data_IF_608840854484
#
_entry.id   IF_608840854484
#
_cell.length_a   1.000
_cell.length_b   1.000
_cell.length_c   1.000
_cell.angle_alpha   90.00
_cell.angle_beta   90.00
_cell.angle_gamma   90.00
#
_symmetry.space_group_name_H-M   'P 1'
#
loop_
_entity.id
_entity.type
_entity.pdbx_description
1 polymer ?
#
# COMPACT_ATOMS: atom_id res chain seq x y z
N UNK A 1 -32.75 3.95 14.10
CA UNK A 1 -32.56 5.50 14.96
C UNK A 1 -31.44 5.83 14.86
N UNK A 2 -30.57 7.12 14.09
CA UNK A 2 -31.41 8.07 12.91
C UNK A 2 -30.71 7.88 11.87
N UNK A 3 -31.66 8.08 10.60
CA UNK A 3 -30.84 8.64 9.27
C UNK A 3 -30.50 9.41 9.82
N UNK A 4 -29.04 10.57 9.77
CA UNK A 4 -28.72 11.67 9.68
C UNK A 4 -28.68 11.97 8.58
N UNK A 5 -29.87 13.33 8.37
CA UNK A 5 -29.92 14.08 7.41
C UNK A 5 -28.59 14.34 7.44
N UNK A 6 -28.30 14.60 5.78
CA UNK A 6 -26.65 15.37 5.81
C UNK A 6 -27.30 16.74 4.97
N UNK A 7 -27.05 17.70 5.73
CA UNK A 7 -27.08 19.29 5.58
C UNK A 7 -25.37 19.43 5.05
N UNK A 8 -25.14 20.23 4.35
CA UNK A 8 -24.10 20.59 3.68
C UNK A 8 -22.80 20.30 4.73
N UNK A 9 -21.98 19.68 4.45
CA UNK A 9 -20.74 19.52 5.64
C UNK A 9 -20.04 20.83 5.63
N UNK A 10 -19.51 21.55 6.68
CA UNK A 10 -18.91 22.46 6.66
C UNK A 10 -17.61 22.55 6.01
N UNK A 11 -17.49 23.23 5.07
CA UNK A 11 -16.31 23.30 4.00
C UNK A 11 -15.25 23.95 4.57
N UNK A 12 -14.27 23.98 4.70
CA UNK A 12 -12.71 25.07 4.56
C UNK A 12 -11.97 25.11 3.43
N UNK A 13 -11.90 25.75 3.01
CA UNK A 13 -10.86 26.34 1.46
C UNK A 13 -9.31 26.27 2.45
N UNK A 14 -8.52 25.35 1.86
CA UNK A 14 -6.93 25.56 2.13
C UNK A 14 -6.02 27.07 1.56
N UNK A 15 -6.63 27.46 0.39
CA UNK A 15 -6.17 28.84 0.10
C UNK A 15 -6.89 29.82 1.22
N UNK A 16 -7.36 29.84 1.93
CA UNK A 16 -7.01 30.74 3.20
C UNK A 16 -5.92 30.63 4.60
N UNK A 17 -5.78 29.24 4.32
CA UNK A 17 -4.45 28.81 5.08
C UNK A 17 -3.16 28.80 4.21
N UNK A 18 -3.37 28.84 3.19
CA UNK A 18 -1.77 28.22 2.60
C UNK A 18 -0.70 29.05 2.71
N UNK A 19 0.34 28.58 3.21
CA UNK A 19 1.55 29.10 3.64
C UNK A 19 3.00 28.31 3.09
N UNK A 20 3.45 28.54 2.10
CA UNK A 20 4.71 27.39 1.78
C UNK A 20 6.14 27.77 2.54
N UNK A 21 6.18 28.14 3.58
CA UNK A 21 6.87 28.37 4.72
C UNK A 21 6.48 26.72 6.06
N UNK A 22 4.88 26.68 5.88
CA UNK A 22 4.50 25.45 6.70
C UNK A 22 5.14 24.19 6.53
N UNK A 23 4.97 23.13 7.17
CA UNK A 23 5.13 21.93 6.30
C UNK A 23 4.52 21.07 5.66
N UNK A 24 3.23 21.61 5.87
CA UNK A 24 1.96 21.12 5.02
C UNK A 24 1.42 22.30 4.65
N UNK A 25 1.69 22.99 3.66
CA UNK A 25 1.67 24.43 3.45
C UNK A 25 0.07 24.74 3.55
N UNK A 26 -0.22 25.14 4.62
CA UNK A 26 -1.70 25.21 5.33
C UNK A 26 -2.58 24.55 5.39
N UNK A 27 -2.38 23.09 4.82
CA UNK A 27 -3.40 21.94 4.85
C UNK A 27 -3.87 22.10 6.33
N UNK A 28 -2.93 21.07 7.40
CA UNK A 28 -3.01 20.94 8.58
C UNK A 28 -3.88 22.17 9.40
N UNK A 29 -3.27 23.39 8.98
CA UNK A 29 -4.31 24.96 9.73
C UNK A 29 -5.47 24.62 9.45
N UNK A 30 -6.03 24.83 7.87
CA UNK A 30 -7.00 24.12 7.32
C UNK A 30 -7.72 23.56 8.25
N UNK A 31 -7.28 22.05 7.93
CA UNK A 31 -8.00 21.33 9.47
C UNK A 31 -8.16 21.40 10.85
N UNK A 32 -6.79 22.10 11.35
CA UNK A 32 -7.38 22.80 12.92
C UNK A 32 -8.37 23.85 12.93
N UNK A 33 -8.85 24.25 12.41
CA UNK A 33 -9.58 25.41 11.77
C UNK A 33 -11.04 24.73 11.80
N UNK A 34 -11.51 23.72 11.02
CA UNK A 34 -12.61 22.81 11.53
C UNK A 34 -12.94 22.79 12.77
N UNK A 35 -14.57 23.16 12.66
CA UNK A 35 -15.50 22.31 14.23
C UNK A 35 -14.61 21.19 14.77
N UNK A 36 -14.79 21.02 16.06
CA UNK A 36 -14.52 19.50 16.63
C UNK A 36 -15.38 18.29 15.99
N UNK A 37 -16.73 18.39 15.59
CA UNK A 37 -17.73 17.75 14.71
C UNK A 37 -17.17 17.39 13.46
N UNK A 38 -15.76 17.79 13.28
CA UNK A 38 -15.27 17.37 11.86
C UNK A 38 -16.07 18.49 10.30
N UNK A 39 -15.81 18.25 9.19
CA UNK A 39 -16.10 18.74 8.43
C UNK A 39 -15.25 18.12 7.10
N UNK A 40 -15.26 19.42 6.14
CA UNK A 40 -14.93 19.27 4.71
C UNK A 40 -13.16 20.02 4.70
N UNK A 41 -12.44 19.41 4.43
CA UNK A 41 -11.19 20.68 3.95
C UNK A 41 -11.04 20.63 2.00
N UNK A 42 -11.33 21.96 1.26
CA UNK A 42 -10.93 21.66 0.07
C UNK A 42 -9.42 22.27 -0.24
N UNK A 43 -8.61 21.62 -0.58
CA UNK A 43 -7.65 21.70 -1.11
C UNK A 43 -7.47 22.03 -2.83
N UNK A 44 -7.57 23.55 -3.19
CA UNK A 44 -7.74 23.60 -4.61
C UNK A 44 -6.54 23.01 -5.44
N UNK A 45 -6.62 23.40 -6.99
CA UNK A 45 -5.54 22.66 -7.45
C UNK A 45 -4.29 23.81 -7.23
N UNK A 46 -3.02 23.12 -7.39
CA UNK A 46 -1.88 23.85 -6.74
C UNK A 46 -1.12 22.34 -6.54
N UNK A 47 0.34 22.64 -6.52
CA UNK A 47 1.33 22.03 -5.64
C UNK A 47 1.67 22.26 -4.48
N UNK A 48 1.39 21.19 -3.91
CA UNK A 48 1.49 21.33 -2.07
C UNK A 48 2.98 20.38 -1.78
N UNK A 49 4.55 21.34 -1.19
CA UNK A 49 5.54 20.61 -1.23
C UNK A 49 5.56 20.54 0.24
N UNK A 50 5.39 18.73 0.67
CA UNK A 50 5.36 18.54 2.04
C UNK A 50 6.84 18.87 2.66
N UNK A 51 6.80 18.86 3.78
CA UNK A 51 8.05 18.41 4.81
C UNK A 51 7.51 17.54 5.90
N UNK A 52 6.36 17.42 6.45
CA UNK A 52 5.33 16.08 7.21
C UNK A 52 4.71 15.88 6.58
N UNK A 53 3.46 14.74 7.05
CA UNK A 53 2.26 13.93 7.12
C UNK A 53 1.11 15.08 7.48
N UNK A 54 0.42 15.11 6.04
CA UNK A 54 -1.27 15.80 6.70
C UNK A 54 -1.73 14.44 7.72
N UNK A 55 -1.51 15.25 9.07
CA UNK A 55 -2.76 14.36 9.85
C UNK A 55 -4.00 14.26 9.79
N UNK A 56 -4.86 13.33 9.26
CA UNK A 56 -5.93 13.47 9.04
C UNK A 56 -6.64 12.98 10.49
N UNK A 57 -7.71 13.68 11.00
CA UNK A 57 -8.54 13.55 12.73
C UNK A 57 -9.45 12.77 11.63
N UNK A 58 -10.62 12.02 12.79
CA UNK A 58 -12.10 11.45 12.58
C UNK A 58 -12.91 12.35 12.15
N UNK A 59 -13.73 11.95 11.23
CA UNK A 59 -14.50 12.80 10.66
C UNK A 59 -14.51 14.07 9.64
N UNK A 60 -13.15 13.69 8.97
CA UNK A 60 -12.62 15.14 8.24
C UNK A 60 -12.32 14.19 6.82
N UNK A 61 -13.17 15.01 5.70
CA UNK A 61 -12.92 14.55 4.30
C UNK A 61 -11.88 16.08 3.74
N UNK A 62 -11.00 15.21 3.26
CA UNK A 62 -10.04 16.06 2.43
C UNK A 62 -9.84 16.39 1.19
N UNK A 63 -10.43 16.85 0.06
CA UNK A 63 -10.81 17.01 -0.88
C UNK A 63 -10.36 18.06 -2.00
N UNK A 64 -9.60 17.17 -3.56
CA UNK A 64 -8.85 18.27 -3.72
C UNK A 64 -9.88 18.24 -5.45
N UNK A 65 -9.13 19.46 -6.50
CA UNK A 65 -9.63 19.15 -7.51
C UNK A 65 -8.86 17.80 -8.38
N UNK A 66 -8.97 17.32 -8.13
CA UNK A 66 -8.60 15.87 -9.01
C UNK A 66 -6.98 15.62 -9.20
N UNK A 67 -6.61 15.46 -10.61
CA UNK A 67 -4.70 15.64 -10.56
C UNK A 67 -4.48 17.19 -11.04
N UNK A 68 -5.51 17.88 -10.61
CA UNK A 68 -4.54 19.58 -10.36
C UNK A 68 -4.38 19.24 -9.31
N UNK A 69 -4.93 18.86 -7.99
CA UNK A 69 -4.21 18.86 -6.47
C UNK A 69 -3.14 18.08 -6.05
N UNK A 70 -1.78 18.51 -6.07
CA UNK A 70 -0.54 17.66 -5.93
C UNK A 70 -0.45 17.59 -4.74
N UNK A 71 0.07 16.60 -3.90
CA UNK A 71 0.81 16.95 -2.33
C UNK A 71 1.92 16.19 -3.21
N UNK A 72 3.20 16.79 -3.23
CA UNK A 72 4.28 16.21 -3.40
C UNK A 72 5.69 16.44 -1.83
N UNK A 73 6.67 15.57 -1.89
CA UNK A 73 7.47 15.32 -1.56
C UNK A 73 9.19 15.82 -2.19
N UNK A 74 9.72 16.36 -1.23
CA UNK A 74 11.49 16.14 -1.91
C UNK A 74 11.77 14.85 -2.35
N UNK A 75 13.16 14.58 -2.68
CA UNK A 75 13.79 13.06 -2.95
C UNK A 75 14.34 12.95 -1.41
N UNK A 76 14.08 11.70 -0.81
CA UNK A 76 14.60 11.14 0.57
C UNK A 76 15.77 11.51 0.91
N UNK A 77 16.59 12.31 1.93
CA UNK A 77 17.80 12.07 2.13
C UNK A 77 17.56 11.38 3.17
N UNK A 78 18.81 10.45 3.22
CA UNK A 78 18.89 9.30 4.66
C UNK A 78 20.71 9.99 4.89
N UNK A 79 20.78 9.82 6.52
CA UNK A 79 22.05 9.61 6.98
C UNK A 79 22.51 8.80 8.02
N UNK A 80 23.46 8.14 8.05
CA UNK A 80 23.58 7.35 8.78
C UNK A 80 24.18 7.70 10.74
N UNK A 81 23.37 7.12 11.43
CA UNK A 81 23.86 7.54 13.19
C UNK A 81 25.43 7.23 13.37
N UNK A 82 25.62 8.06 14.18
CA UNK A 82 27.09 7.71 14.39
C UNK A 82 27.34 7.28 16.03
N UNK A 83 25.90 7.58 16.44
CA UNK A 83 25.78 6.53 17.94
C UNK A 83 24.73 5.88 17.83
N UNK A 84 24.33 4.53 18.90
CA UNK A 84 23.20 3.85 18.84
C UNK A 84 22.40 4.95 19.56
N UNK A 85 20.99 4.40 18.91
CA UNK A 85 20.02 5.64 19.45
C UNK A 85 19.30 4.35 20.62
N UNK A 86 19.06 4.86 21.84
CA UNK A 86 18.18 4.05 23.23
C UNK A 86 16.72 4.28 22.58
N UNK A 87 15.90 3.01 23.29
CA UNK A 87 14.15 3.25 22.91
C UNK A 87 14.16 4.21 24.14
N UNK A 88 13.51 5.20 24.18
CA UNK A 88 12.63 5.40 25.22
C UNK A 88 13.38 7.19 24.88
N UNK A 89 14.50 7.51 23.96
CA UNK A 89 15.27 8.37 24.10
C UNK A 89 14.55 9.42 23.18
N UNK A 90 14.35 10.65 23.11
CA UNK A 90 13.77 11.42 22.23
C UNK A 90 15.14 12.35 21.17
N UNK A 91 16.30 12.40 21.25
CA UNK A 91 17.78 12.54 20.53
C UNK A 91 18.55 11.80 20.19
N UNK A 92 19.17 11.57 18.88
CA UNK A 92 19.96 10.68 18.20
C UNK A 92 21.37 11.70 17.52
N UNK A 93 21.74 10.78 17.07
CA UNK A 93 22.96 11.48 16.70
C UNK A 93 23.68 10.89 15.59
N UNK A 94 23.41 11.80 14.38
CA UNK A 94 24.39 11.34 13.11
C UNK A 94 25.62 11.45 12.95
N UNK A 95 25.97 10.44 12.37
CA UNK A 95 27.46 10.26 11.72
C UNK A 95 28.45 11.78 10.86
N UNK A 96 27.13 12.61 10.50
CA UNK A 96 27.88 13.96 9.89
C UNK A 96 26.45 14.79 10.29
N UNK A 97 26.59 16.35 9.54
CA UNK A 97 25.47 17.24 9.96
C UNK A 97 24.58 16.71 8.68
N UNK A 98 23.03 16.47 9.56
CA UNK A 98 22.06 15.99 8.82
C UNK A 98 21.22 16.84 7.93
N UNK A 99 20.57 17.11 7.18
CA UNK A 99 20.17 18.08 6.14
C UNK A 99 18.50 18.47 6.96
N UNK A 100 18.21 17.92 8.05
CA UNK A 100 17.04 18.16 8.77
C UNK A 100 17.11 19.59 9.35
N UNK A 101 15.96 20.19 9.31
CA UNK A 101 15.16 21.39 10.09
C UNK A 101 14.23 21.11 10.99
N UNK A 102 14.07 22.00 11.79
CA UNK A 102 13.02 22.35 12.61
C UNK A 102 11.24 22.06 11.97
N UNK A 103 10.44 20.91 12.33
CA UNK A 103 8.78 20.82 11.28
C UNK A 103 9.24 19.74 10.18
N UNK A 104 10.71 19.04 9.87
CA UNK A 104 10.46 17.90 9.28
C UNK A 104 10.48 16.63 9.93
N UNK A 105 9.13 15.86 8.95
CA UNK A 105 9.36 14.69 9.50
C UNK A 105 10.20 13.39 9.30
N UNK A 106 10.94 12.69 10.16
CA UNK A 106 11.78 11.60 9.70
C UNK A 106 11.36 10.72 10.39
N UNK A 107 12.20 9.45 9.58
CA UNK A 107 11.80 8.35 9.62
C UNK A 107 13.46 7.56 10.64
N UNK A 108 13.42 6.60 11.81
CA UNK A 108 14.54 5.88 11.62
C UNK A 108 14.25 4.50 11.69
N UNK A 109 15.55 3.47 11.65
CA UNK A 109 15.41 2.50 11.61
C UNK A 109 16.90 1.77 11.67
N UNK A 110 17.15 0.70 11.49
CA UNK A 110 17.99 0.04 11.26
C UNK A 110 17.89 -1.39 9.94
N UNK A 111 18.58 -2.34 9.97
CA UNK A 111 18.81 -3.27 9.52
C UNK A 111 17.38 -4.94 10.11
N UNK A 112 17.37 -4.15 11.02
CA UNK A 112 16.51 -5.11 11.82
C UNK A 112 15.56 -4.62 12.55
N UNK A 113 15.68 -3.22 13.02
CA UNK A 113 13.93 -2.53 13.26
C UNK A 113 14.14 -1.67 12.45
N UNK A 114 13.09 -2.04 11.57
CA UNK A 114 12.13 -1.34 10.27
C UNK A 114 10.41 -1.79 10.92
N UNK A 115 9.64 -0.67 9.97
CA UNK A 115 8.08 -0.88 10.05
C UNK A 115 7.47 -0.69 11.20
N UNK A 116 6.95 -1.55 11.74
CA UNK A 116 6.47 -1.41 13.20
C UNK A 116 7.48 -1.01 14.29
N UNK A 117 8.41 -1.20 14.33
CA UNK A 117 9.34 -0.79 15.05
C UNK A 117 10.17 -0.22 14.73
N UNK A 118 10.18 1.05 13.88
CA UNK A 118 10.98 2.17 13.10
C UNK A 118 10.24 3.20 14.13
N UNK A 119 10.94 4.03 13.80
CA UNK A 119 10.33 5.46 14.84
C UNK A 119 10.08 6.54 13.85
N UNK A 120 9.14 6.94 13.86
CA UNK A 120 8.38 8.14 12.94
C UNK A 120 8.49 9.62 13.69
N UNK A 121 8.82 10.50 13.67
CA UNK A 121 8.79 11.68 14.69
C UNK A 121 9.41 13.00 13.51
N UNK A 122 8.63 13.88 14.38
CA UNK A 122 8.93 15.50 14.01
C UNK A 122 10.67 16.05 14.48
N UNK A 123 11.03 16.64 13.85
CA UNK A 123 12.34 17.31 14.16
C UNK A 123 11.96 18.32 14.79
N UNK A 124 12.10 18.61 16.84
CA UNK A 124 11.89 19.69 17.23
C UNK A 124 13.39 20.74 17.06
N UNK A 125 15.01 20.05 17.45
CA UNK A 125 16.05 20.94 16.76
C UNK A 125 17.07 20.18 16.48
N UNK A 126 17.94 20.61 16.13
CA UNK A 126 19.09 20.10 15.81
C UNK A 126 20.21 21.39 15.96
N UNK A 127 21.22 20.53 16.54
CA UNK A 127 22.35 21.30 17.40
C UNK A 127 23.71 20.37 16.61
N UNK A 128 24.32 20.51 15.54
CA UNK A 128 25.54 19.79 14.65
C UNK A 128 24.98 18.87 14.41
N UNK A 129 25.43 18.04 14.73
CA UNK A 129 24.75 16.26 14.26
C UNK A 129 23.85 15.67 15.03
N UNK A 130 23.47 16.72 16.03
CA UNK A 130 22.60 15.73 17.36
C UNK A 130 21.21 16.50 16.94
N UNK A 131 20.13 15.40 16.89
CA UNK A 131 18.44 15.79 16.29
C UNK A 131 17.55 15.29 17.20
N UNK A 132 16.69 16.36 18.20
CA UNK A 132 15.86 16.31 18.99
C UNK A 132 14.70 15.86 18.01
N UNK A 133 13.53 14.83 18.52
CA UNK A 133 12.27 14.87 18.06
C UNK A 133 11.13 14.59 18.96
N UNK A 134 10.38 14.48 18.12
CA UNK A 134 8.66 14.64 19.44
C UNK A 134 8.07 13.42 20.06
N UNK A 135 9.01 12.36 20.03
CA UNK A 135 8.43 11.23 20.23
C UNK A 135 9.54 10.53 20.56
N UNK A 136 9.89 9.38 21.36
CA UNK A 136 10.86 8.11 22.03
C UNK A 136 11.14 7.45 21.17
N UNK A 137 12.45 7.04 20.41
CA UNK A 137 13.22 6.05 19.75
C UNK A 137 11.71 4.27 20.36
N UNK A 138 11.39 3.98 19.41
CA UNK A 138 10.97 2.75 19.21
C UNK A 138 10.83 1.46 20.23
N UNK A 139 12.64 1.32 19.33
CA UNK A 139 13.59 0.32 19.20
C UNK A 139 15.00 0.92 19.67
N UNK A 140 16.04 0.27 20.22
CA UNK A 140 17.31 0.33 20.28
C UNK A 140 17.33 0.11 18.58
N UNK A 141 18.11 1.39 18.45
CA UNK A 141 18.92 1.32 16.83
C UNK A 141 20.17 0.98 17.11
N UNK A 142 20.75 0.12 16.16
CA UNK A 142 22.14 -0.39 15.97
C UNK A 142 23.28 0.21 15.15
N UNK A 143 24.04 0.71 15.51
CA UNK A 143 25.47 1.88 14.25
C UNK A 143 25.70 0.37 13.93
N UNK A 144 25.64 -0.73 14.47
CA UNK A 144 26.65 -1.76 13.81
C UNK A 144 25.47 -2.64 12.61
N UNK A 145 24.02 -2.51 13.16
CA UNK A 145 23.03 -2.89 12.02
C UNK A 145 22.97 -1.81 10.76
N UNK A 146 23.62 -0.64 10.80
CA UNK A 146 23.07 -0.06 9.87
C UNK A 146 22.05 1.04 10.14
N UNK A 147 22.06 1.26 11.55
CA UNK A 147 20.97 2.97 11.67
C UNK A 147 21.06 3.82 11.36
N UNK A 148 20.30 4.08 10.42
CA UNK A 148 19.67 5.54 9.84
C UNK A 148 18.72 6.66 10.34
N UNK A 149 18.80 7.61 9.93
CA UNK A 149 17.69 8.30 9.83
C UNK A 149 17.49 8.57 8.30
N UNK A 150 16.04 8.87 8.04
CA UNK A 150 15.47 9.52 6.32
C UNK A 150 14.65 10.66 6.86
N UNK A 151 14.78 11.77 5.39
CA UNK A 151 13.52 12.55 5.26
C UNK A 151 12.52 12.03 4.51
N UNK A 152 11.66 10.78 4.90
CA UNK A 152 10.57 10.24 4.40
C UNK A 152 9.62 10.02 5.40
N UNK A 153 8.14 10.30 5.01
CA UNK A 153 7.15 9.95 5.61
C UNK A 153 6.28 9.86 4.69
N UNK A 154 4.66 9.46 5.40
CA UNK A 154 3.09 9.06 4.49
C UNK A 154 2.97 10.86 4.18
N UNK A 155 3.07 10.87 2.74
CA UNK A 155 1.77 12.24 2.40
C UNK A 155 0.51 12.13 3.73
N UNK A 156 -0.50 11.49 3.44
CA UNK A 156 -1.42 11.09 4.51
C UNK A 156 -1.08 10.65 5.47
N UNK A 157 -1.38 11.05 6.61
CA UNK A 157 -1.66 9.85 7.77
C UNK A 157 -2.28 9.84 8.76
N UNK A 158 -3.06 9.13 8.84
CA UNK A 158 -4.15 8.50 10.26
C UNK A 158 -4.20 7.76 11.07
N UNK A 159 -4.47 7.44 12.40
CA UNK A 159 -4.77 6.35 13.44
C UNK A 159 -5.80 6.66 14.26
N UNK A 160 -6.21 5.52 14.36
CA UNK A 160 -7.51 5.03 15.03
C UNK A 160 -9.15 5.99 14.47
N UNK A 161 -8.99 6.71 13.04
CA UNK A 161 -9.61 7.94 13.19
C UNK A 161 -10.88 6.92 12.17
N UNK A 162 -12.26 7.59 12.68
CA UNK A 162 -13.26 7.00 11.92
C UNK A 162 -14.44 7.70 10.99
N UNK A 163 -14.94 7.35 10.35
CA UNK A 163 -15.57 8.65 9.13
C UNK A 163 -14.42 9.47 8.41
N UNK A 164 -13.41 9.15 7.59
CA UNK A 164 -12.54 9.62 7.16
C UNK A 164 -12.22 9.62 5.63
N UNK A 165 -12.52 10.60 4.79
CA UNK A 165 -12.45 10.92 3.30
C UNK A 165 -11.26 11.23 2.49
N UNK A 166 -10.18 10.75 1.08
CA UNK A 166 -9.53 11.28 0.99
C UNK A 166 -9.76 11.17 -0.76
N UNK A 167 -10.10 12.17 -1.14
CA UNK A 167 -10.58 12.61 -2.35
C UNK A 167 -10.13 13.42 -3.13
N UNK A 168 -9.51 12.85 -4.49
CA UNK A 168 -9.38 13.38 -5.82
C UNK A 168 -8.31 14.27 -5.60
N UNK A 169 -6.99 13.31 -5.26
CA UNK A 169 -5.57 14.13 -5.08
C UNK A 169 -4.81 13.49 -6.04
N UNK A 170 -3.27 13.96 -6.63
CA UNK A 170 -2.43 13.39 -6.56
C UNK A 170 -1.30 13.07 -5.46
N UNK A 171 -0.71 12.34 -5.63
CA UNK A 171 0.55 12.29 -4.52
C UNK A 171 1.73 11.95 -5.45
N UNK A 172 2.52 12.49 -5.34
CA UNK A 172 4.10 12.37 -6.05
C UNK A 172 4.96 12.37 -5.34
N UNK A 173 6.01 11.18 -5.64
CA UNK A 173 7.26 11.34 -5.03
C UNK A 173 8.39 11.62 -5.97
N UNK A 174 9.26 11.65 -6.00
CA UNK A 174 10.40 12.53 -6.64
C UNK A 174 10.85 11.54 -7.85
N UNK A 175 10.75 11.89 -9.20
CA UNK A 175 10.47 11.29 -10.35
C UNK A 175 11.38 10.46 -10.28
N UNK A 176 11.32 9.40 -10.69
CA UNK A 176 11.89 8.00 -11.25
C UNK A 176 13.12 7.65 -10.01
N UNK A 177 12.87 8.18 -8.87
CA UNK A 177 13.27 7.51 -7.44
C UNK A 177 13.49 5.85 -7.78
N UNK A 178 14.78 5.16 -7.85
CA UNK A 178 15.32 3.99 -7.66
C UNK A 178 15.94 3.71 -6.01
N UNK A 179 16.46 4.68 -5.24
CA UNK A 179 16.44 4.29 -4.13
C UNK A 179 16.53 3.03 -3.28
N UNK A 180 17.43 2.61 -2.17
CA UNK A 180 17.08 1.42 -1.69
C UNK A 180 15.72 1.27 -0.50
N UNK A 181 15.16 2.63 -0.03
CA UNK A 181 14.70 2.53 1.01
C UNK A 181 13.10 2.13 0.33
N UNK A 182 12.62 0.87 0.98
CA UNK A 182 11.34 0.42 0.88
C UNK A 182 10.58 -0.19 2.33
N UNK A 183 9.48 0.39 2.89
CA UNK A 183 9.29 0.21 4.28
C UNK A 183 7.69 0.69 4.49
N UNK A 184 6.52 -0.18 4.04
CA UNK A 184 5.31 -0.06 4.18
C UNK A 184 4.47 1.02 5.16
N UNK A 185 5.38 1.25 6.54
CA UNK A 185 4.91 2.40 7.31
C UNK A 185 5.38 3.98 6.57
N UNK A 186 5.84 4.22 5.37
CA UNK A 186 6.18 5.63 4.50
C UNK A 186 5.31 5.29 3.53
N UNK A 187 4.19 4.66 3.47
CA UNK A 187 3.35 4.77 2.19
C UNK A 187 2.90 6.02 2.15
N UNK A 188 2.28 6.30 0.80
CA UNK A 188 1.99 7.69 0.50
C UNK A 188 1.21 8.26 1.54
N UNK A 189 -0.18 7.22 1.14
CA UNK A 189 -1.05 7.18 2.33
C UNK A 189 -0.62 6.06 3.06
N UNK A 190 -1.16 6.24 4.70
CA UNK A 190 -0.68 5.32 5.93
C UNK A 190 -1.51 5.18 6.16
N UNK A 191 -2.79 4.72 6.50
CA UNK A 191 -3.81 4.88 7.63
C UNK A 191 -3.97 3.62 8.31
N UNK A 192 -3.98 3.53 9.73
CA UNK A 192 -3.78 2.56 11.10
C UNK A 192 -4.78 2.47 11.62
N UNK A 193 -5.67 1.52 11.83
CA UNK A 193 -6.65 1.08 12.82
C UNK A 193 -7.99 2.11 12.65
N UNK A 194 -8.04 2.17 11.49
CA UNK A 194 -9.25 3.79 11.12
C UNK A 194 -10.61 2.67 10.54
N UNK A 195 -11.62 3.18 10.63
CA UNK A 195 -13.06 2.72 10.48
C UNK A 195 -13.86 3.95 9.46
N UNK A 196 -14.84 3.08 8.38
CA UNK A 196 -15.67 3.95 8.20
C UNK A 196 -14.50 4.80 6.94
N UNK A 197 -13.41 4.57 6.45
CA UNK A 197 -12.83 5.05 5.29
C UNK A 197 -13.28 4.79 3.88
N UNK A 198 -13.15 5.87 3.02
CA UNK A 198 -13.55 6.06 1.59
C UNK A 198 -12.02 6.85 1.18
N UNK A 199 -11.09 5.85 0.30
CA UNK A 199 -9.64 6.47 -0.77
C UNK A 199 -10.49 6.64 -2.16
N UNK A 200 -10.80 7.80 -2.62
CA UNK A 200 -11.91 7.62 -4.13
C UNK A 200 -10.73 8.80 -4.70
N UNK A 201 -10.78 8.35 -6.10
CA UNK A 201 -10.33 8.65 -7.25
C UNK A 201 -8.88 9.61 -7.24
N UNK A 202 -7.68 8.62 -6.26
CA UNK A 202 -6.62 9.24 -5.93
C UNK A 202 -5.65 8.76 -7.10
N UNK A 203 -3.93 9.56 -7.27
CA UNK A 203 -3.11 9.32 -8.12
C UNK A 203 -1.96 8.87 -7.00
N UNK A 204 -1.20 8.05 -7.15
CA UNK A 204 -0.12 8.15 -6.39
C UNK A 204 1.21 7.58 -7.43
N UNK A 205 1.70 7.96 -7.56
CA UNK A 205 2.70 8.50 -8.37
C UNK A 205 4.52 8.29 -7.90
N UNK A 206 5.52 7.75 -8.21
CA UNK A 206 7.01 7.28 -7.78
C UNK A 206 6.88 7.39 -6.42
N UNK A 207 6.23 7.00 -5.99
CA UNK A 207 6.20 7.09 -3.85
C UNK A 207 8.12 6.27 -3.84
N UNK A 208 8.56 6.51 -2.39
CA UNK A 208 9.67 6.31 -2.23
C UNK A 208 9.24 4.71 -1.57
N UNK A 209 8.31 4.45 -1.43
CA UNK A 209 7.58 3.64 -0.52
C UNK A 209 6.50 2.46 -1.11
N UNK A 210 5.48 2.17 -0.33
CA UNK A 210 3.69 2.24 -1.10
C UNK A 210 3.21 3.10 -1.33
N UNK A 211 2.55 2.91 -2.60
CA UNK A 211 1.72 3.51 -2.56
C UNK A 211 0.19 4.16 -1.65
N UNK A 212 -0.86 3.32 -1.41
CA UNK A 212 -1.72 3.29 -0.75
C UNK A 212 -1.52 1.98 0.11
N UNK A 213 -1.29 2.32 1.29
CA UNK A 213 -1.41 1.25 2.67
C UNK A 213 -2.01 1.36 3.35
N UNK A 214 -2.98 0.27 3.91
CA UNK A 214 -4.39 0.60 4.68
C UNK A 214 -4.10 -0.52 6.01
N UNK A 215 -3.84 -0.03 7.19
CA UNK A 215 -3.03 -0.98 8.40
C UNK A 215 -4.19 -1.37 9.36
N UNK A 216 -4.54 -2.09 9.91
CA UNK A 216 -5.71 -2.83 10.53
C UNK A 216 -7.06 -2.09 10.16
N UNK A 217 -7.73 -1.83 11.00
CA UNK A 217 -9.38 -1.55 10.54
C UNK A 217 -10.65 -2.17 10.27
N UNK A 218 -11.52 -1.10 10.02
CA UNK A 218 -13.18 -1.97 9.31
C UNK A 218 -13.83 -1.34 8.16
N UNK A 219 -14.22 -1.40 7.49
CA UNK A 219 -14.85 -0.63 6.82
C UNK A 219 -14.47 0.22 6.02
N UNK A 220 -13.09 -0.32 5.22
CA UNK A 220 -12.80 0.63 4.16
C UNK A 220 -12.89 0.89 2.85
N UNK A 221 -12.98 1.45 2.16
CA UNK A 221 -13.42 1.38 0.45
C UNK A 221 -12.12 2.47 0.15
N UNK A 222 -11.57 1.09 -0.98
CA UNK A 222 -10.28 2.14 -1.72
C UNK A 222 -11.03 2.29 -3.01
N UNK A 223 -11.24 3.29 -4.06
CA UNK A 223 -12.07 2.81 -5.47
C UNK A 223 -11.62 3.94 -6.41
N UNK A 224 -11.25 3.37 -7.56
CA UNK A 224 -10.96 4.81 -8.67
C UNK A 224 -9.06 5.09 -8.46
N UNK A 225 -8.88 4.41 -7.69
CA UNK A 225 -7.24 4.97 -7.32
C UNK A 225 -6.10 3.86 -8.07
N UNK A 226 -4.92 5.10 -8.81
CA UNK A 226 -4.02 4.82 -9.25
C UNK A 226 -2.93 4.60 -8.31
N UNK A 227 -1.53 3.48 -8.63
CA UNK A 227 -0.38 3.40 -7.78
C UNK A 227 0.54 2.84 -8.96
N UNK A 228 1.54 3.91 -9.41
CA UNK A 228 2.32 3.81 -10.38
C UNK A 228 3.90 4.17 -9.95
N UNK A 229 4.28 3.04 -10.23
CA UNK A 229 6.14 3.58 -10.16
C UNK A 229 6.68 3.89 -8.91
N UNK A 230 5.62 3.38 -7.74
CA UNK A 230 6.04 3.39 -6.51
C UNK A 230 7.16 2.08 -6.16
N UNK A 231 8.10 2.49 -5.38
CA UNK A 231 9.43 1.69 -4.66
C UNK A 231 8.74 0.36 -4.42
N UNK A 232 7.83 0.38 -3.97
CA UNK A 232 7.27 -0.61 -3.29
C UNK A 232 5.99 -1.46 -3.37
N UNK A 233 4.94 -2.10 -3.08
CA UNK A 233 3.45 -2.35 -3.58
C UNK A 233 2.58 -0.92 -3.98
N UNK A 234 1.96 -1.17 -4.96
CA UNK A 234 1.00 -0.46 -5.20
C UNK A 234 -0.20 0.02 -4.51
N UNK A 235 -0.88 -1.10 -4.17
CA UNK A 235 -1.69 -0.86 -2.92
C UNK A 235 -1.81 -2.04 -1.87
N UNK A 236 -1.99 -1.82 -0.44
CA UNK A 236 -1.13 -2.62 1.06
C UNK A 236 -2.33 -2.98 1.83
N UNK A 237 -3.63 -3.68 1.47
CA UNK A 237 -3.93 -3.63 3.35
C UNK A 237 -3.13 -4.94 3.66
N UNK A 238 -2.92 -4.46 5.08
CA UNK A 238 -2.37 -5.10 5.93
C UNK A 238 -2.83 -5.24 7.68
N UNK A 239 -2.18 -6.18 8.25
CA UNK A 239 -2.10 -6.19 10.02
C UNK A 239 -3.47 -6.32 10.37
N UNK A 240 -4.24 -7.60 10.03
CA UNK A 240 -5.44 -7.88 10.84
C UNK A 240 -7.04 -6.68 10.24
N UNK A 241 -6.59 -5.79 8.88
CA UNK A 241 -7.49 -5.33 8.22
C UNK A 241 -8.67 -6.24 8.16
N UNK A 242 -10.07 -5.70 7.76
CA UNK A 242 -11.20 -6.24 8.64
C UNK A 242 -12.18 -6.10 7.42
N UNK A 243 -13.64 -6.62 6.87
CA UNK A 243 -14.46 -5.51 5.33
C UNK A 243 -13.95 -4.44 4.85
N UNK A 244 -13.08 -4.58 3.67
CA UNK A 244 -12.24 -3.57 2.98
C UNK A 244 -12.65 -4.07 1.34
N UNK A 245 -13.10 -3.01 0.58
CA UNK A 245 -13.17 -2.98 -0.67
C UNK A 245 -12.48 -2.09 -1.15
N UNK A 246 -11.71 -3.11 -1.93
CA UNK A 246 -10.83 -2.37 -3.46
C UNK A 246 -11.20 -2.57 -4.52
N UNK A 247 -11.51 -1.56 -5.00
CA UNK A 247 -12.63 -2.27 -6.58
C UNK A 247 -12.11 -0.59 -7.41
N UNK A 248 -11.79 -1.07 -8.90
CA UNK A 248 -11.64 0.03 -10.14
C UNK A 248 -10.51 0.55 -9.58
N UNK A 249 -9.67 0.09 -9.44
CA UNK A 249 -8.19 0.53 -8.76
C UNK A 249 -6.92 0.06 -10.19
N UNK A 250 -6.11 0.78 -10.33
CA UNK A 250 -4.87 0.58 -11.31
C UNK A 250 -3.71 0.91 -10.32
N UNK A 251 -2.68 -0.51 -10.56
CA UNK A 251 -1.50 -0.66 -10.67
C UNK A 251 -0.35 -1.00 -11.35
N UNK A 252 0.48 -0.40 -11.24
CA UNK A 252 1.62 -0.38 -12.74
C UNK A 252 2.79 0.01 -12.65
N UNK A 253 3.67 -0.86 -12.66
CA UNK A 253 5.44 -0.28 -13.03
C UNK A 253 6.14 -0.09 -11.79
N UNK A 254 4.98 -0.50 -10.48
CA UNK A 254 5.55 -0.50 -9.43
C UNK A 254 6.86 -1.60 -8.80
N UNK A 255 7.61 -1.31 -7.82
CA UNK A 255 8.80 -2.47 -7.29
C UNK A 255 8.31 -3.61 -6.57
N UNK A 256 7.42 -3.71 -6.01
CA UNK A 256 6.69 -4.77 -5.73
C UNK A 256 5.60 -5.35 -6.03
N UNK A 257 4.32 -5.70 -5.48
CA UNK A 257 3.15 -6.18 -5.92
C UNK A 257 2.36 -4.86 -6.52
N UNK A 258 1.40 -5.39 -7.83
CA UNK A 258 0.38 -4.04 -7.83
C UNK A 258 -0.21 -4.00 -6.72
N UNK A 259 -1.23 -5.03 -5.84
CA UNK A 259 -1.72 -5.45 -4.93
C UNK A 259 -1.33 -6.52 -4.03
N UNK A 260 -0.94 -6.12 -2.73
CA UNK A 260 -0.50 -7.33 -1.81
C UNK A 260 -1.31 -7.25 -0.17
N UNK A 261 -1.81 -8.10 -0.35
CA UNK A 261 -2.44 -8.74 0.85
C UNK A 261 -0.93 -9.02 2.14
N UNK A 262 -1.15 -8.46 3.67
CA UNK A 262 -0.64 -8.61 4.22
C UNK A 262 -0.67 -9.10 6.28
N UNK A 263 -1.01 -10.36 5.73
CA UNK A 263 -1.47 -10.92 7.44
C UNK A 263 -2.73 -10.83 8.25
N UNK A 264 -3.19 -11.39 8.39
CA UNK A 264 -4.74 -11.29 8.86
C UNK A 264 -5.77 -10.54 8.34
N UNK A 265 -5.64 -9.97 7.26
CA UNK A 265 -6.59 -9.63 6.29
C UNK A 265 -7.84 -10.52 6.11
N UNK A 266 -9.09 -9.81 6.32
CA UNK A 266 -10.64 -10.65 6.23
C UNK A 266 -11.45 -10.26 5.30
N UNK A 267 -12.21 -11.30 5.22
CA UNK A 267 -13.29 -10.50 4.39
C UNK A 267 -13.37 -8.95 3.45
N UNK A 268 -12.41 -8.98 2.69
CA UNK A 268 -11.61 -8.63 1.94
C UNK A 268 -11.73 -8.66 0.53
N UNK A 269 -12.75 -7.35 -0.29
CA UNK A 269 -12.56 -7.87 -1.38
C UNK A 269 -11.77 -6.85 -2.50
N UNK A 270 -10.99 -7.77 -3.73
CA UNK A 270 -9.78 -6.95 -4.36
C UNK A 270 -10.77 -7.36 -5.88
N UNK A 271 -11.62 -6.20 -6.65
CA UNK A 271 -12.30 -6.63 -7.94
C UNK A 271 -11.72 -5.13 -8.78
N UNK A 272 -12.42 -5.72 -10.00
CA UNK A 272 -12.75 -4.93 -11.04
C UNK A 272 -11.72 -3.71 -11.52
N UNK A 273 -10.24 -4.57 -11.08
CA UNK A 273 -8.94 -3.96 -10.52
C UNK A 273 -7.89 -4.24 -12.26
N UNK A 274 -6.69 -3.37 -12.42
CA UNK A 274 -5.91 -4.12 -13.42
C UNK A 274 -4.22 -3.37 -12.58
N UNK A 275 -3.81 -4.71 -12.54
CA UNK A 275 -2.24 -4.32 -11.87
C UNK A 275 -1.35 -5.27 -12.81
N UNK A 276 -0.64 -4.36 -13.52
CA UNK A 276 0.44 -4.71 -14.48
C UNK A 276 1.76 -4.03 -14.38
N UNK A 277 2.45 -4.89 -15.45
CA UNK A 277 3.86 -4.84 -15.13
C UNK A 277 4.36 -3.94 -13.76
N UNK A 278 4.24 -4.57 -12.25
CA UNK A 278 4.79 -4.35 -11.58
C UNK A 278 6.08 -5.78 -11.36
N UNK A 279 7.26 -5.34 -10.18
CA UNK A 279 8.01 -6.16 -10.49
C UNK A 279 7.85 -7.36 -10.00
N UNK A 280 7.03 -7.90 -9.03
CA UNK A 280 6.72 -9.00 -8.17
C UNK A 280 5.18 -9.37 -8.85
N UNK A 281 3.96 -9.48 -7.93
CA UNK A 281 3.06 -10.35 -8.81
C UNK A 281 2.13 -9.21 -9.20
N UNK A 282 0.91 -9.80 -10.08
CA UNK A 282 -0.07 -8.68 -10.04
C UNK A 282 -1.16 -8.24 -8.68
N UNK A 283 -1.01 -9.31 -7.95
CA UNK A 283 -2.24 -9.26 -6.16
C UNK A 283 -0.72 -10.59 -6.00
N UNK A 284 -0.61 -10.33 -4.80
CA UNK A 284 0.71 -11.22 -4.23
C UNK A 284 -0.38 -11.37 -2.56
N UNK A 285 0.56 -12.28 -1.85
CA UNK A 285 0.25 -12.03 -0.43
C UNK A 285 -0.89 -12.99 0.01
N UNK A 286 -1.59 -13.39 -0.76
CA UNK A 286 -3.14 -14.03 -0.48
C UNK A 286 -3.06 -14.86 0.08
N UNK A 287 -4.18 -14.84 1.04
CA UNK A 287 -4.10 -16.10 1.83
C UNK A 287 -3.01 -16.16 3.59
N UNK A 288 -1.72 -15.47 3.34
CA UNK A 288 -0.43 -15.70 3.42
C UNK A 288 -0.59 -14.87 5.39
N UNK A 289 -0.46 -15.29 6.51
CA UNK A 289 0.35 -14.91 7.74
C UNK A 289 -1.23 -15.12 8.37
N UNK A 290 -2.23 -15.76 8.29
CA UNK A 290 -3.79 -15.61 8.28
C UNK A 290 -4.80 -15.34 7.90
N UNK A 291 -4.82 -14.59 6.45
CA UNK A 291 -5.51 -14.17 5.62
C UNK A 291 -6.78 -15.23 5.62
N UNK A 292 -7.58 -15.17 5.53
CA UNK A 292 -9.27 -15.96 5.17
C UNK A 292 -10.18 -15.06 4.87
N UNK A 293 -11.23 -15.98 4.11
CA UNK A 293 -12.22 -15.17 3.32
C UNK A 293 -12.26 -13.90 2.15
N UNK A 294 -11.24 -13.94 2.13
CA UNK A 294 -11.01 -12.72 0.87
C UNK A 294 -11.63 -13.41 -0.37
N UNK A 295 -12.12 -12.19 -1.28
CA UNK A 295 -12.72 -12.32 -2.39
C UNK A 295 -11.69 -11.77 -3.71
N UNK A 296 -10.99 -12.39 -4.64
CA UNK A 296 -10.58 -11.67 -5.57
C UNK A 296 -11.27 -11.84 -6.33
N UNK A 297 -11.68 -11.37 -6.94
CA UNK A 297 -12.60 -11.53 -8.59
C UNK A 297 -12.59 -10.21 -9.61
N UNK A 298 -12.73 -10.34 -11.14
CA UNK A 298 -12.82 -9.75 -11.83
C UNK A 298 -11.38 -9.10 -12.49
N UNK A 299 -10.33 -9.05 -12.05
CA UNK A 299 -9.27 -8.34 -11.97
C UNK A 299 -8.37 -8.38 -13.14
N UNK A 300 -7.71 -7.69 -13.70
CA UNK A 300 -6.77 -8.24 -14.74
C UNK A 300 -5.44 -7.95 -14.52
N UNK A 301 -4.75 -9.02 -14.40
CA UNK A 301 -3.25 -8.89 -13.59
C UNK A 301 -1.85 -9.62 -15.45
N UNK A 302 -1.54 -8.69 -15.38
CA UNK A 302 -0.88 -8.90 -16.58
C UNK A 302 0.60 -8.54 -16.97
N UNK A 303 1.52 -8.80 -17.58
CA UNK A 303 2.32 -8.68 -17.40
C UNK A 303 3.83 -8.57 -16.18
N UNK A 304 3.28 -9.14 -14.99
CA UNK A 304 4.03 -8.86 -14.14
C UNK A 304 5.44 -9.97 -13.92
N UNK A 305 6.26 -9.11 -13.40
CA UNK A 305 7.74 -10.13 -12.92
C UNK A 305 7.14 -11.30 -12.24
N UNK A 306 6.51 -11.83 -11.89
CA UNK A 306 5.88 -12.85 -11.42
C UNK A 306 4.86 -13.48 -11.60
N UNK A 307 3.94 -14.27 -10.54
CA UNK A 307 2.19 -14.76 -10.94
C UNK A 307 1.64 -14.04 -10.97
N UNK A 308 0.52 -13.60 -11.83
CA UNK A 308 -0.67 -12.77 -11.71
C UNK A 308 -1.20 -12.95 -10.45
N UNK A 309 -1.08 -14.05 -9.81
CA UNK A 309 -1.92 -14.28 -8.38
C UNK A 309 -1.33 -14.83 -7.88
N UNK A 310 -0.57 -14.74 -6.79
CA UNK A 310 -0.23 -15.22 -5.66
C UNK A 310 -0.80 -15.89 -4.17
N UNK A 311 -1.43 -17.00 -4.07
CA UNK A 311 -2.05 -17.41 -3.49
C UNK A 311 -1.25 -18.33 -2.27
N UNK A 312 -1.11 -18.09 -1.13
CA UNK A 312 -0.21 -19.38 0.03
C UNK A 312 -0.49 -19.11 1.41
N UNK A 313 0.38 -20.21 1.98
CA UNK A 313 0.43 -20.78 3.24
C UNK A 313 -1.35 -20.02 4.09
N UNK A 314 -2.18 -20.28 3.96
CA UNK A 314 -3.40 -20.20 4.27
C UNK A 314 -4.82 -20.98 3.61
N UNK A 315 -5.81 -20.67 4.12
CA UNK A 315 -7.07 -21.37 3.42
C UNK A 315 -8.09 -20.00 3.09
N UNK A 316 -9.14 -20.97 2.43
CA UNK A 316 -10.89 -20.31 2.24
C UNK A 316 -10.66 -19.10 2.07
N UNK A 317 -10.36 -19.19 0.55
CA UNK A 317 -9.73 -17.68 -0.58
C UNK A 317 -11.18 -17.85 -1.63
N UNK A 318 -11.69 -17.00 -2.17
CA UNK A 318 -12.12 -17.39 -3.67
C UNK A 318 -11.49 -16.27 -4.83
N UNK A 319 -11.11 -17.15 -5.79
CA UNK A 319 -10.30 -16.31 -6.48
C UNK A 319 -11.09 -16.54 -7.68
N UNK A 320 -12.01 -15.72 -8.69
CA UNK A 320 -12.74 -15.83 -10.09
C UNK A 320 -12.59 -14.92 -10.79
N UNK A 321 -13.23 -15.31 -12.15
CA UNK A 321 -13.36 -14.36 -13.10
C UNK A 321 -11.93 -13.50 -13.58
N UNK A 322 -10.59 -13.74 -13.04
CA UNK A 322 -9.69 -12.96 -12.83
C UNK A 322 -8.88 -13.33 -14.51
N UNK A 323 -8.05 -12.48 -15.26
CA UNK A 323 -7.65 -12.35 -16.31
C UNK A 323 -5.99 -12.25 -15.75
N UNK A 324 -5.41 -13.34 -16.54
CA UNK A 324 -4.08 -13.52 -16.14
C UNK A 324 -3.19 -13.63 -17.34
N UNK A 325 -2.69 -12.45 -17.74
CA UNK A 325 -1.97 -12.28 -19.37
C UNK A 325 -0.58 -12.27 -18.93
N UNK A 326 0.37 -13.23 -19.42
CA UNK A 326 1.46 -12.65 -20.15
C UNK A 326 2.74 -12.33 -19.00
N UNK A 327 2.33 -12.83 -17.68
CA UNK A 327 3.13 -12.89 -16.31
C UNK A 327 4.71 -13.61 -16.53
N UNK A 328 4.94 -13.71 -15.37
CA UNK A 328 6.57 -14.47 -15.54
C UNK A 328 7.32 -13.91 -15.92
N UNK A 329 7.04 -12.24 -16.19
CA UNK A 329 8.26 -11.99 -16.91
C UNK A 329 9.76 -11.73 -16.25
N UNK A 330 10.02 -11.57 -14.81
CA UNK A 330 11.60 -11.73 -14.20
C UNK A 330 12.06 -13.01 -14.81
N UNK A 331 11.38 -14.06 -14.42
CA UNK A 331 12.02 -15.81 -15.01
C UNK A 331 11.02 -16.15 -15.82
N UNK A 332 10.49 -16.16 -17.01
CA UNK A 332 9.61 -16.90 -17.83
C UNK A 332 9.69 -18.34 -17.88
N UNK A 333 8.58 -18.46 -17.53
CA UNK A 333 8.21 -20.12 -17.56
C UNK A 333 8.26 -20.72 -15.79
N UNK A 334 8.54 -19.94 -14.97
CA UNK A 334 8.54 -20.35 -13.37
C UNK A 334 7.45 -19.66 -12.26
N UNK A 335 7.05 -19.06 -13.17
CA UNK A 335 5.37 -18.00 -12.30
C UNK A 335 4.18 -18.92 -13.22
N UNK A 336 3.25 -19.37 -12.67
CA UNK A 336 2.12 -19.86 -13.01
C UNK A 336 1.20 -18.25 -13.22
N UNK A 337 0.07 -18.12 -13.99
CA UNK A 337 -0.98 -17.47 -13.74
C UNK A 337 -1.53 -17.29 -12.49
N UNK A 338 -1.83 -18.64 -11.64
CA UNK A 338 -2.62 -18.83 -10.45
C UNK A 338 -1.54 -19.51 -9.93
N UNK A 339 -0.94 -19.03 -8.79
CA UNK A 339 -0.07 -20.18 -7.74
C UNK A 339 -0.68 -20.68 -6.40
N UNK A 340 -1.11 -21.95 -6.33
CA UNK A 340 -1.90 -22.75 -4.87
C UNK A 340 -0.42 -22.91 -4.07
N UNK A 341 0.20 -22.47 -2.98
CA UNK A 341 1.19 -23.33 -2.20
C UNK A 341 0.69 -23.16 -1.02
N UNK A 342 0.59 -24.45 -0.52
CA UNK A 342 0.12 -24.55 1.07
C UNK A 342 -0.89 -24.06 1.11
N UNK A 343 -1.92 -24.15 0.14
CA UNK A 343 -3.37 -23.60 0.37
C UNK A 343 -4.62 -24.75 0.08
N UNK A 344 -5.32 -24.23 1.16
CA UNK A 344 -6.57 -25.11 1.75
C UNK A 344 -7.60 -24.26 1.39
N UNK A 345 -8.82 -25.66 0.69
CA UNK A 345 -10.19 -24.62 1.67
C UNK A 345 -10.33 -23.71 -0.10
N UNK A 346 -9.86 -23.73 -0.92
CA UNK A 346 -10.09 -22.57 -1.56
C UNK A 346 -10.85 -22.75 -2.81
N UNK A 347 -11.55 -21.29 -3.69
CA UNK A 347 -12.38 -22.03 -4.57
C UNK A 347 -11.40 -20.97 -5.61
N UNK A 348 -11.37 -21.43 -6.98
CA UNK A 348 -10.35 -21.17 -7.71
C UNK A 348 -11.18 -21.08 -9.31
N UNK A 349 -11.81 -20.30 -9.78
CA UNK A 349 -13.13 -20.73 -11.01
C UNK A 349 -12.92 -19.75 -12.10
N UNK A 350 -13.21 -19.84 -13.20
CA UNK A 350 -13.95 -18.83 -14.24
C UNK A 350 -12.74 -17.97 -14.67
N UNK A 351 -11.07 -18.23 -13.72
CA UNK A 351 -10.05 -17.08 -14.47
C UNK A 351 -9.66 -17.89 -15.46
N UNK A 352 -9.08 -16.92 -16.33
CA UNK A 352 -8.32 -16.78 -17.56
C UNK A 352 -7.22 -16.80 -17.96
N UNK A 353 -6.33 -17.77 -18.02
CA UNK A 353 -4.83 -17.76 -18.01
C UNK A 353 -4.33 -17.94 -19.41
N UNK A 354 -3.51 -16.90 -20.02
CA UNK A 354 -3.56 -17.08 -21.56
C UNK A 354 -1.54 -16.26 -21.53
N UNK A 355 -1.02 -16.39 -22.73
CA UNK A 355 0.05 -15.68 -22.67
C UNK A 355 -0.02 -14.89 -24.32
N UNK A 356 0.16 -13.54 -24.63
CA UNK A 356 0.39 -13.06 -25.89
C UNK A 356 1.44 -12.33 -26.31
N UNK A 357 2.34 -12.82 -25.87
CA UNK A 357 3.90 -12.95 -26.75
C UNK A 357 3.78 -14.07 -27.61
N UNK A 358 5.15 -13.40 -28.62
CA UNK A 358 5.73 -14.54 -29.80
C UNK A 358 6.02 -15.62 -29.16
N UNK A 359 7.27 -15.18 -27.87
CA UNK A 359 7.81 -16.21 -27.07
C UNK A 359 6.84 -15.80 -25.34
N UNK A 360 6.52 -16.92 -25.04
CA UNK A 360 5.34 -16.67 -23.72
C UNK A 360 6.57 -16.67 -22.81
N UNK A 361 6.17 -15.69 -22.07
CA UNK A 361 6.47 -15.97 -20.33
C UNK A 361 5.79 -17.12 -19.63
N UNK A 362 4.20 -16.20 -19.86
CA UNK A 362 4.03 -17.02 -18.47
C UNK A 362 3.37 -18.84 -19.12
N UNK A 363 3.81 -20.09 -18.91
CA UNK A 363 3.52 -21.08 -19.55
C UNK A 363 2.97 -22.26 -18.41
N UNK A 364 2.68 -21.82 -17.31
CA UNK A 364 1.67 -22.47 -16.51
C UNK A 364 0.61 -21.86 -16.33
N UNK A 365 -0.59 -22.25 -16.15
CA UNK A 365 -2.21 -21.48 -15.63
C UNK A 365 -2.40 -21.56 -14.47
N UNK A 366 -2.84 -22.23 -14.37
CA UNK A 366 -3.33 -22.67 -12.42
C UNK A 366 -2.11 -24.14 -12.01
N UNK A 367 -1.22 -23.67 -10.78
CA UNK A 367 -0.63 -24.55 -10.06
C UNK A 367 -0.87 -24.58 -8.65
N UNK A 368 -1.57 -26.00 -8.33
CA UNK A 368 -1.36 -26.37 -6.85
C UNK A 368 0.30 -26.66 -6.44
N UNK A 369 0.54 -26.87 -5.40
CA UNK A 369 1.91 -27.33 -4.92
C UNK A 369 1.81 -27.32 -3.32
N UNK A 370 3.11 -28.09 -2.68
CA UNK A 370 3.30 -28.13 -1.37
C UNK A 370 2.41 -28.80 -0.77
N UNK A 371 1.76 -28.51 0.57
CA UNK A 371 0.83 -29.44 1.23
C UNK A 371 -0.53 -28.85 1.26
N UNK A 372 -0.85 -28.37 -0.08
CA UNK A 372 -2.47 -27.55 -0.47
C UNK A 372 -2.98 -28.61 -0.72
N UNK A 373 -4.58 -28.97 0.36
CA UNK A 373 -5.14 -30.26 -0.09
C UNK A 373 -7.06 -28.92 -0.08
N UNK A 374 -7.59 -29.91 -0.19
CA UNK A 374 -9.20 -29.46 -0.35
C UNK A 374 -9.77 -28.31 -1.22
N UNK A 375 -9.10 -27.92 -2.92
CA UNK A 375 -9.65 -26.83 -3.35
C UNK A 375 -9.92 -27.42 -4.34
N UNK A 376 -11.10 -26.71 -4.68
CA UNK A 376 -11.80 -26.52 -5.64
C UNK A 376 -11.40 -25.72 -7.17
N UNK A 377 -10.87 -26.46 -7.66
CA UNK A 377 -10.18 -25.23 -9.48
C UNK A 377 -11.30 -26.26 -10.25
N UNK A 378 -12.46 -25.22 -10.84
CA UNK A 378 -12.99 -25.49 -11.35
C UNK A 378 -13.60 -24.28 -12.74
N UNK A 379 -13.51 -24.87 -14.22
CA UNK A 379 -14.08 -23.73 -15.00
C UNK A 379 -13.23 -22.85 -15.40
N UNK A 380 -12.16 -23.27 -15.61
CA UNK A 380 -10.92 -22.17 -15.88
C UNK A 380 -10.35 -22.40 -17.51
N UNK A 381 -9.74 -21.50 -18.15
CA UNK A 381 -9.75 -21.38 -19.23
C UNK A 381 -8.07 -21.24 -19.65
N UNK A 382 -7.45 -22.19 -19.55
CA UNK A 382 -6.17 -22.20 -19.85
C UNK A 382 -4.90 -22.84 -21.09
N UNK A 383 -6.18 -22.42 -21.74
CA UNK A 383 -5.70 -23.27 -23.61
C UNK A 383 -4.13 -22.84 -23.84
N UNK A 384 -3.67 -23.42 -24.32
CA UNK A 384 -2.14 -23.17 -24.94
C UNK A 384 -1.01 -23.09 -23.86
N UNK A 385 -1.14 -23.60 -22.62
CA UNK A 385 -0.51 -23.23 -21.13
C UNK A 385 0.33 -24.54 -21.61
N UNK A 386 1.40 -25.08 -21.44
CA UNK A 386 1.76 -26.04 -21.20
C UNK A 386 1.57 -27.09 -19.68
N UNK A 387 1.63 -26.44 -18.48
CA UNK A 387 0.98 -26.88 -17.20
C UNK A 387 -0.28 -26.12 -17.29
N UNK A 388 -1.45 -26.53 -17.73
CA UNK A 388 -2.34 -25.57 -17.94
C UNK A 388 -3.22 -25.36 -16.22
N UNK A 389 -3.34 -26.74 -15.82
CA UNK A 389 -3.89 -26.83 -14.13
C UNK A 389 -3.14 -28.15 -13.78
N UNK A 390 -2.21 -27.63 -13.03
CA UNK A 390 -1.89 -28.70 -11.73
C UNK A 390 -1.92 -29.00 -10.49
N UNK A 391 -2.67 -30.24 -10.24
CA UNK A 391 -3.07 -30.62 -8.98
C UNK A 391 -2.38 -31.38 -7.90
N UNK A 392 -2.25 -31.12 -7.02
CA UNK A 392 -1.10 -32.18 -5.82
C UNK A 392 -2.04 -32.71 -4.93
N UNK A 393 -3.44 -32.02 -4.31
CA UNK A 393 -3.36 -32.07 -3.15
C UNK A 393 -4.59 -33.25 -3.56
N UNK A 394 -4.70 -34.31 -2.07
CA UNK A 394 -5.44 -35.63 -2.20
C UNK A 394 -6.66 -35.45 -2.30
N UNK A 395 -7.52 -34.56 -2.06
CA UNK A 395 -8.70 -34.20 -1.98
C UNK A 395 -8.87 -33.01 -2.60
N UNK A 396 -8.30 -32.43 -3.13
CA UNK A 396 -8.65 -31.48 -4.04
C UNK A 396 -8.94 -31.72 -5.25
N UNK A 397 -9.84 -31.13 -6.45
CA UNK A 397 -10.43 -31.17 -7.61
C UNK A 397 -10.53 -30.40 -8.69
N UNK A 398 -9.87 -30.65 -9.65
CA UNK A 398 -9.84 -29.76 -11.00
C UNK A 398 -11.25 -30.35 -12.04
N UNK A 399 -11.97 -29.42 -12.10
CA UNK A 399 -13.28 -30.34 -12.69
C UNK A 399 -13.78 -29.11 -13.87
N UNK A 400 -14.12 -29.40 -15.18
CA UNK A 400 -14.74 -27.86 -16.07
C UNK A 400 -14.01 -27.19 -16.72
N UNK A 401 -12.26 -27.64 -16.36
CA UNK A 401 -11.43 -26.76 -17.14
C UNK A 401 -11.24 -26.65 -18.66
N UNK A 402 -10.74 -26.12 -19.21
CA UNK A 402 -10.68 -25.90 -20.93
C UNK A 402 -8.84 -25.63 -21.19
N UNK A 403 -8.38 -26.80 -20.78
CA UNK A 403 -6.75 -27.07 -21.46
C UNK A 403 -6.19 -26.71 -22.27
#
# INVERSE_FOLDING_TARGET
MMAGSSGPRAEVNVAGFYDPASPTCGIAEAIASLSPSGGRVRAPAGVYLLRQSIYLPGCVSLVGDGPATVLAIRPPESVALGTDATQGEYEFECSKSPPFKAGDAVGLCDDRQSGWHGTHGLVRERRGARVRINVPMERDLKVADNARAVRLFPAIYARDGVDIEIQGLAIRGPEQYRGPWWDFTYAAVHLVGCRRVRVVNCTVSDWPSDGIGIQRGSDVQVMQCQAHGCRGHGFHPGTALRASVWSHNIAGGNGGDGFFFCARVHHTVCSDSVFSRNGQHGIGGVANGGDHHNIVSDNVCAYNGRCGIDANRGEEQVLSGNLLLSNSQEAPGRWPGIRLHDLDRTIVRGNRCGDDQTVPTQTSGIVESGSSDCNLIGGNMCVGMREPVVVTGTNSRAEGNLV
#
